data_IF_523162096271
#
_entry.id   IF_523162096271
#
_cell.length_a   1.000
_cell.length_b   1.000
_cell.length_c   1.000
_cell.angle_alpha   90.00
_cell.angle_beta   90.00
_cell.angle_gamma   90.00
#
_symmetry.space_group_name_H-M   'P 1'
#
loop_
_entity.id
_entity.type
_entity.pdbx_description
1 polymer ?
#
# COMPACT_ATOMS: atom_id res chain seq x y z
N UNK A 1 -20.06 -26.27 1.54
CA UNK A 1 -18.87 -26.16 0.28
C UNK A 1 -19.82 -25.73 -0.60
N UNK A 2 -21.03 -24.64 -0.93
CA UNK A 2 -22.09 -24.44 -1.80
C UNK A 2 -20.95 -23.66 -3.23
N UNK A 3 -21.13 -24.03 -4.34
CA UNK A 3 -20.48 -23.77 -5.15
C UNK A 3 -21.17 -22.55 -6.15
N UNK A 4 -20.97 -21.61 -7.33
CA UNK A 4 -21.53 -20.76 -7.90
C UNK A 4 -23.51 -20.79 -7.64
N UNK A 5 -24.20 -20.13 -7.37
CA UNK A 5 -25.04 -19.87 -7.37
C UNK A 5 -26.04 -19.87 -8.40
N UNK A 6 -27.08 -20.42 -9.51
CA UNK A 6 -27.34 -20.77 -10.57
C UNK A 6 -28.02 -19.79 -11.22
N UNK A 7 -27.28 -18.13 -11.42
CA UNK A 7 -28.65 -17.35 -11.51
C UNK A 7 -28.43 -16.89 -12.80
N UNK A 8 -29.58 -16.49 -13.23
CA UNK A 8 -29.72 -16.19 -14.72
C UNK A 8 -28.84 -14.38 -14.78
N UNK A 9 -28.42 -14.00 -13.96
CA UNK A 9 -27.82 -12.52 -13.43
C UNK A 9 -26.49 -13.13 -13.26
N UNK A 10 -25.81 -14.22 -13.05
CA UNK A 10 -24.30 -14.53 -12.43
C UNK A 10 -23.25 -13.44 -13.37
N UNK A 11 -23.56 -12.62 -14.71
CA UNK A 11 -23.05 -11.81 -15.54
C UNK A 11 -23.27 -10.36 -14.85
N UNK A 12 -23.97 -10.10 -13.90
CA UNK A 12 -23.84 -8.63 -13.11
C UNK A 12 -23.27 -8.96 -12.25
N UNK A 13 -22.17 -9.70 -11.84
CA UNK A 13 -21.16 -9.59 -10.63
C UNK A 13 -22.07 -9.46 -9.86
N UNK A 14 -22.35 -11.03 -8.93
CA UNK A 14 -23.23 -10.66 -7.51
C UNK A 14 -21.94 -9.71 -6.48
N UNK A 15 -22.55 -9.04 -6.00
CA UNK A 15 -21.53 -8.45 -4.74
C UNK A 15 -21.00 -9.20 -3.74
N UNK A 16 -20.04 -9.88 -3.43
CA UNK A 16 -19.55 -10.98 -2.63
C UNK A 16 -18.76 -9.61 -1.31
N UNK A 17 -19.81 -9.75 -0.02
CA UNK A 17 -19.46 -9.44 1.11
C UNK A 17 -17.92 -9.74 1.17
N UNK A 18 -17.26 -8.82 1.05
CA UNK A 18 -15.79 -8.57 1.61
C UNK A 18 -16.02 -7.36 2.95
N UNK A 19 -15.08 -7.98 3.91
CA UNK A 19 -15.04 -7.49 5.26
C UNK A 19 -13.40 -7.00 5.01
N UNK A 20 -12.34 -6.24 5.19
CA UNK A 20 -11.16 -5.73 5.54
C UNK A 20 -11.38 -4.80 7.11
N UNK A 21 -10.55 -5.17 7.99
CA UNK A 21 -10.46 -3.96 8.56
C UNK A 21 -8.95 -4.06 9.16
N UNK A 22 -8.34 -2.77 8.21
CA UNK A 22 -7.45 -2.29 8.50
C UNK A 22 -6.85 -1.29 9.83
N UNK A 23 -6.13 -1.53 11.07
CA UNK A 23 -5.68 -0.78 11.74
C UNK A 23 -4.41 -0.33 11.81
N UNK A 24 -4.34 0.90 11.57
CA UNK A 24 -3.17 1.62 11.37
C UNK A 24 -2.91 2.63 12.63
N UNK A 25 -1.48 2.86 13.46
CA UNK A 25 -1.34 4.12 14.11
C UNK A 25 0.05 4.79 13.71
N UNK A 26 0.01 6.37 13.79
CA UNK A 26 1.04 7.16 13.85
C UNK A 26 1.15 7.73 14.50
N UNK A 27 2.66 7.87 14.67
CA UNK A 27 3.29 9.18 15.46
C UNK A 27 4.22 9.91 14.83
N UNK A 28 4.30 11.48 15.03
CA UNK A 28 5.34 11.88 14.25
C UNK A 28 5.61 13.24 15.10
N UNK A 29 7.26 13.88 14.67
CA UNK A 29 7.23 14.91 15.31
C UNK A 29 8.31 15.57 14.20
N UNK A 30 8.18 16.83 14.22
CA UNK A 30 8.58 17.76 13.72
C UNK A 30 9.28 19.16 14.34
N UNK A 31 10.53 19.52 14.12
CA UNK A 31 11.44 20.77 14.12
C UNK A 31 11.75 21.42 13.37
N UNK A 32 11.68 22.78 13.63
CA UNK A 32 11.79 23.27 12.79
C UNK A 32 13.10 24.46 13.75
N UNK A 33 14.02 24.35 12.99
CA UNK A 33 15.75 25.07 13.65
C UNK A 33 15.88 26.34 12.88
N UNK A 34 16.22 27.32 13.19
CA UNK A 34 16.42 28.16 12.80
C UNK A 34 18.03 28.33 13.02
N UNK A 35 18.99 27.84 12.44
CA UNK A 35 20.36 27.84 12.13
C UNK A 35 21.06 29.35 11.74
N UNK A 36 20.17 30.14 11.24
CA UNK A 36 20.69 31.51 10.91
C UNK A 36 19.52 32.44 10.86
N UNK A 37 20.10 33.70 10.48
CA UNK A 37 18.82 34.43 10.04
C UNK A 37 18.42 34.35 9.05
N UNK A 38 18.98 33.49 7.84
CA UNK A 38 18.37 33.48 6.41
C UNK A 38 18.65 31.70 6.38
N UNK A 39 18.71 31.42 7.29
CA UNK A 39 18.29 29.52 6.98
C UNK A 39 17.27 28.75 8.08
N UNK A 40 16.63 28.47 7.27
CA UNK A 40 16.22 27.65 8.25
C UNK A 40 15.74 25.97 7.97
N UNK A 41 16.57 25.00 8.84
CA UNK A 41 16.28 23.64 9.04
C UNK A 41 15.16 22.82 9.59
N UNK A 42 14.35 22.30 8.71
CA UNK A 42 13.32 21.27 9.48
C UNK A 42 13.44 19.79 9.68
N UNK A 43 13.66 19.17 10.32
CA UNK A 43 13.55 17.64 10.96
C UNK A 43 12.13 17.25 11.22
N UNK A 44 12.26 15.68 10.93
CA UNK A 44 11.09 15.13 11.04
C UNK A 44 11.26 13.73 11.24
N UNK A 45 10.15 12.82 11.51
CA UNK A 45 10.00 11.66 12.06
C UNK A 45 8.89 11.53 11.64
N UNK A 46 8.34 10.44 11.22
CA UNK A 46 7.47 9.73 11.27
C UNK A 46 7.30 8.41 11.64
N UNK A 47 6.84 7.13 12.49
CA UNK A 47 6.67 6.31 12.73
C UNK A 47 5.43 5.77 12.58
N UNK A 48 5.03 4.65 11.65
CA UNK A 48 3.87 4.29 11.39
C UNK A 48 3.76 2.66 11.68
N UNK A 49 2.57 2.28 12.17
CA UNK A 49 2.49 1.01 12.21
C UNK A 49 1.11 -0.10 11.91
N UNK A 50 0.96 -0.76 11.43
CA UNK A 50 0.48 -1.34 10.42
C UNK A 50 -0.22 -2.63 10.90
N UNK A 51 0.14 -2.79 12.22
CA UNK A 51 -0.39 -3.82 13.05
C UNK A 51 0.60 -5.09 12.62
N UNK A 52 0.96 -5.32 11.16
CA UNK A 52 2.29 -6.45 11.17
C UNK A 52 3.33 -5.91 10.83
N UNK A 53 3.50 -4.93 10.45
CA UNK A 53 5.32 -4.34 10.17
C UNK A 53 5.26 -2.92 10.56
N UNK A 54 6.17 -1.99 11.25
CA UNK A 54 6.61 -0.78 11.65
C UNK A 54 7.59 0.08 10.68
N UNK A 55 7.56 1.40 10.34
CA UNK A 55 8.19 1.57 9.32
C UNK A 55 8.53 3.71 9.73
N UNK A 56 9.64 3.63 9.84
CA UNK A 56 9.83 4.79 9.92
C UNK A 56 10.23 5.94 9.14
N UNK A 57 9.62 6.89 8.76
CA UNK A 57 9.67 7.77 7.56
C UNK A 57 10.55 9.29 7.82
N UNK A 58 11.84 8.92 7.57
CA UNK A 58 12.26 10.31 8.15
C UNK A 58 12.22 11.52 6.94
N UNK A 59 12.12 12.92 7.72
CA UNK A 59 11.87 14.46 7.18
C UNK A 59 13.12 15.00 7.06
N UNK A 60 13.80 15.87 6.14
CA UNK A 60 14.51 16.75 6.07
C UNK A 60 14.07 18.01 4.96
N UNK A 61 14.30 18.84 5.35
CA UNK A 61 14.23 20.62 4.62
C UNK A 61 14.72 21.51 4.92
N UNK A 62 15.49 21.81 4.29
CA UNK A 62 16.17 22.97 3.94
C UNK A 62 16.11 24.39 3.44
N UNK A 63 15.67 25.43 3.92
CA UNK A 63 15.60 26.89 3.37
C UNK A 63 16.32 27.86 3.67
N UNK A 64 17.21 28.33 2.62
CA UNK A 64 18.19 29.53 2.31
C UNK A 64 18.04 30.15 1.63
N UNK A 65 17.97 31.60 2.04
CA UNK A 65 18.27 32.96 1.26
C UNK A 65 19.24 33.30 1.20
N UNK A 66 20.17 33.13 -0.41
CA UNK A 66 21.57 32.77 -0.78
C UNK A 66 21.56 34.33 -0.72
N UNK A 67 20.30 35.61 -1.55
CA UNK A 67 20.22 36.64 -2.11
C UNK A 67 19.23 37.22 -1.36
N UNK A 68 19.07 38.80 -1.58
CA UNK A 68 17.81 38.91 -1.37
C UNK A 68 16.34 39.24 -2.21
N UNK A 69 17.24 38.28 -3.52
CA UNK A 69 16.49 38.02 -4.38
C UNK A 69 15.79 36.77 -4.54
N UNK A 70 16.70 35.92 -4.02
CA UNK A 70 17.12 34.39 -4.32
C UNK A 70 17.77 33.29 -3.31
N UNK A 71 16.03 32.52 -3.25
CA UNK A 71 15.86 31.24 -1.92
C UNK A 71 16.34 30.37 -2.76
N UNK A 72 16.44 29.00 -1.70
CA UNK A 72 16.94 28.22 -2.35
C UNK A 72 16.67 26.96 -1.30
N UNK A 73 15.49 25.97 -1.51
CA UNK A 73 15.02 24.85 -1.10
C UNK A 73 15.34 23.53 -1.34
N UNK A 74 15.94 23.08 -0.32
CA UNK A 74 16.08 21.50 -0.48
C UNK A 74 15.62 20.81 0.35
N UNK A 75 14.96 19.13 -0.18
CA UNK A 75 14.07 18.54 0.74
C UNK A 75 14.42 17.55 0.11
N UNK A 76 14.23 16.34 1.64
CA UNK A 76 14.53 14.69 1.03
C UNK A 76 13.51 14.31 2.09
N UNK A 77 12.38 13.68 1.52
CA UNK A 77 11.62 13.33 2.41
C UNK A 77 11.45 11.43 2.19
N UNK A 78 11.14 10.31 2.96
CA UNK A 78 10.90 8.88 2.54
C UNK A 78 9.43 8.91 2.49
N UNK A 79 8.56 8.24 1.60
CA UNK A 79 7.22 7.94 1.08
C UNK A 79 7.28 6.55 1.17
N UNK A 80 5.77 6.03 1.94
CA UNK A 80 5.41 4.43 1.75
C UNK A 80 4.16 4.37 1.44
N UNK A 81 3.87 3.81 1.04
CA UNK A 81 2.54 3.28 0.69
C UNK A 81 2.20 1.61 0.48
N UNK A 82 1.60 0.94 1.35
CA UNK A 82 0.72 -0.03 1.66
C UNK A 82 0.52 -0.53 0.18
N UNK A 83 0.49 -1.70 -0.08
CA UNK A 83 -0.40 -2.44 -1.39
C UNK A 83 -1.59 -2.51 -0.89
N UNK A 84 -2.66 -1.67 -1.41
CA UNK A 84 -4.41 -2.49 -1.70
C UNK A 84 -4.01 -3.77 -1.98
N UNK A 85 -4.44 -4.74 -1.39
CA UNK A 85 -5.36 -6.06 -1.65
C UNK A 85 -6.53 -6.21 -2.05
N UNK A 86 -6.16 -6.98 -2.68
CA UNK A 86 -7.77 -6.87 -3.68
C UNK A 86 -8.60 -7.88 -2.86
N UNK A 87 -9.30 -7.43 -2.13
CA UNK A 87 -10.53 -8.65 -1.80
C UNK A 87 -11.67 -9.59 -2.78
N UNK A 88 -11.32 -8.71 -4.16
CA UNK A 88 -12.54 -9.63 -4.82
C UNK A 88 -11.51 -10.06 -6.01
N UNK A 89 -11.68 -11.47 -6.30
CA UNK A 89 -11.42 -11.74 -7.73
C UNK A 89 -11.90 -10.69 -9.20
N UNK A 90 -10.96 -10.16 -9.69
CA UNK A 90 -11.85 -9.30 -10.49
C UNK A 90 -11.95 -10.31 -11.97
N UNK A 91 -12.88 -10.46 -11.87
CA UNK A 91 -14.64 -10.79 -13.30
C UNK A 91 -13.83 -10.42 -14.55
N UNK A 92 -13.33 -10.61 -15.17
CA UNK A 92 -13.31 -10.44 -17.19
C UNK A 92 -14.03 -11.19 -17.61
N UNK A 93 -14.25 -10.26 -19.07
CA UNK A 93 -15.39 -11.53 -19.39
C UNK A 93 -14.43 -11.77 -20.96
N UNK A 94 -14.50 -13.03 -21.25
CA UNK A 94 -13.70 -13.34 -22.84
C UNK A 94 -14.76 -13.85 -23.45
N UNK A 95 -14.83 -13.27 -25.07
CA UNK A 95 -15.60 -14.16 -26.02
C UNK A 95 -15.40 -15.21 -26.20
N UNK A 96 -15.74 -16.46 -25.80
CA UNK A 96 -15.05 -17.41 -26.64
C UNK A 96 -15.56 -17.76 -28.17
N UNK A 97 -14.91 -17.33 -29.21
CA UNK A 97 -15.36 -17.64 -30.16
C UNK A 97 -15.86 -18.92 -31.23
N UNK A 98 -15.67 -20.12 -30.80
CA UNK A 98 -16.53 -21.10 -30.92
C UNK A 98 -17.74 -21.18 -30.67
N UNK A 99 -18.45 -20.76 -30.07
CA UNK A 99 -19.89 -20.89 -29.36
C UNK A 99 -20.71 -19.14 -29.09
N UNK A 100 -19.80 -18.32 -29.20
CA UNK A 100 -20.54 -16.95 -29.37
C UNK A 100 -21.18 -16.63 -27.58
N UNK A 101 -20.52 -17.34 -27.08
CA UNK A 101 -21.02 -17.08 -25.32
C UNK A 101 -19.38 -16.22 -25.05
N UNK A 102 -19.82 -15.77 -23.86
CA UNK A 102 -19.01 -14.79 -23.06
C UNK A 102 -18.90 -15.84 -22.06
N UNK A 103 -17.22 -16.41 -21.27
CA UNK A 103 -17.08 -16.84 -20.13
C UNK A 103 -16.22 -16.10 -19.31
N UNK A 104 -16.74 -16.36 -17.88
CA UNK A 104 -15.99 -15.09 -16.80
C UNK A 104 -14.77 -16.44 -16.68
N UNK A 105 -13.86 -15.02 -16.46
CA UNK A 105 -12.63 -15.61 -16.09
C UNK A 105 -11.97 -15.15 -14.88
N UNK A 106 -12.09 -15.39 -13.76
CA UNK A 106 -11.80 -14.98 -12.71
C UNK A 106 -10.12 -15.08 -12.50
N UNK A 107 -9.51 -13.10 -12.35
CA UNK A 107 -8.42 -13.15 -12.14
C UNK A 107 -8.44 -13.65 -10.31
N UNK A 108 -7.26 -14.78 -10.03
CA UNK A 108 -7.01 -15.14 -8.65
C UNK A 108 -6.51 -14.01 -7.66
N UNK A 109 -6.85 -13.67 -6.50
CA UNK A 109 -5.94 -13.29 -5.56
C UNK A 109 -4.77 -13.47 -5.51
N UNK A 110 -3.27 -12.92 -5.71
CA UNK A 110 -2.11 -13.33 -5.26
C UNK A 110 -2.01 -13.87 -4.21
N UNK A 111 -2.08 -15.44 -3.37
CA UNK A 111 -2.18 -15.80 -2.34
C UNK A 111 -0.38 -15.77 -2.05
N UNK A 112 0.36 -15.11 -2.53
CA UNK A 112 2.06 -15.06 -2.23
C UNK A 112 2.36 -14.39 -1.54
N UNK A 113 2.09 -13.17 -0.80
CA UNK A 113 2.42 -12.71 0.84
C UNK A 113 1.77 -13.74 1.70
N UNK A 114 1.52 -14.75 1.84
CA UNK A 114 0.79 -15.02 2.94
C UNK A 114 1.78 -17.08 2.94
N UNK A 115 2.29 -17.06 2.82
CA UNK A 115 2.92 -18.39 2.44
C UNK A 115 4.66 -17.86 2.93
N UNK A 116 5.17 -16.92 2.29
CA UNK A 116 6.59 -16.31 2.38
C UNK A 116 6.82 -16.43 3.89
N UNK A 117 6.49 -15.81 5.12
CA UNK A 117 6.69 -16.11 6.46
C UNK A 117 6.92 -17.43 7.12
N UNK A 118 5.46 -18.35 6.70
CA UNK A 118 5.65 -19.85 7.30
C UNK A 118 6.89 -20.54 6.49
N UNK A 119 7.80 -20.18 5.21
CA UNK A 119 8.90 -21.11 4.85
C UNK A 119 10.30 -20.05 5.24
N UNK A 120 9.94 -19.18 5.74
CA UNK A 120 10.90 -18.65 6.28
C UNK A 120 11.35 -18.95 7.96
N UNK A 121 10.47 -19.27 8.67
CA UNK A 121 10.06 -19.86 9.77
C UNK A 121 10.61 -21.50 9.89
N UNK A 122 10.57 -22.16 8.74
CA UNK A 122 10.56 -23.46 8.71
C UNK A 122 12.51 -23.28 8.40
N UNK A 123 12.56 -23.04 7.77
CA UNK A 123 14.38 -23.11 7.16
C UNK A 123 14.80 -22.56 8.82
N UNK A 124 14.46 -21.97 9.71
CA UNK A 124 15.12 -21.28 10.80
C UNK A 124 15.28 -22.51 11.87
N UNK A 125 14.26 -23.17 11.94
CA UNK A 125 14.16 -24.50 13.02
C UNK A 125 14.96 -25.48 12.68
N UNK A 126 15.60 -25.81 11.60
CA UNK A 126 16.06 -26.97 10.58
C UNK A 126 18.00 -26.67 10.50
N UNK A 127 18.09 -25.70 11.50
CA UNK A 127 19.79 -25.45 11.52
C UNK A 127 20.14 -25.99 13.07
#
# INVERSE_FOLDING_TARGET
MDGPQNSPFVFLGVSQESYIETRVWSLFGEAALPISENTTVTVGARHEDYGLDAITKPKLSIISDVSDKVTVRASYEQVFRVPSIPTQASYSLELYQPAGEYIQIETPVPFSLYNLKNQLTLDLESL
#
